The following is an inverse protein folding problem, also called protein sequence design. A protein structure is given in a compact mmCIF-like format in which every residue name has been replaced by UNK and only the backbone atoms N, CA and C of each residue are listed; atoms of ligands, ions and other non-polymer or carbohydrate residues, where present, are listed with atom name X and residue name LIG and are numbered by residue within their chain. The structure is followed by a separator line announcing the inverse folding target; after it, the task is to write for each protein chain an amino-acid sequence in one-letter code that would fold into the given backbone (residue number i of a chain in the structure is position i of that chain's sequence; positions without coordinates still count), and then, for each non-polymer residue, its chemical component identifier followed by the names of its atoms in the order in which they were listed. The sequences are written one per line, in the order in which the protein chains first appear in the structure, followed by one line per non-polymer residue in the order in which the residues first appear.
data_IF_872883103275
#
_entry.id   IF_872883103275
#
_cell.length_a   1.000
_cell.length_b   1.000
_cell.length_c   1.000
_cell.angle_alpha   90.00
_cell.angle_beta   90.00
_cell.angle_gamma   90.00
#
_symmetry.space_group_name_H-M   'P 1'
#
loop_
_entity.id
_entity.type
_entity.pdbx_description
1 polymer ?
#
# COMPACT_ATOMS: atom_id res chain seq x y z
N UNK A 1 11.54 18.80 -5.64
CA UNK A 1 12.55 18.56 -5.01
C UNK A 1 13.10 18.04 -3.63
N UNK A 2 12.97 17.00 -3.36
CA UNK A 2 13.92 16.27 -2.33
C UNK A 2 12.25 15.47 -1.66
N UNK A 3 11.05 15.04 -2.73
CA UNK A 3 10.34 14.20 -1.52
C UNK A 3 10.76 12.87 -2.06
N UNK A 4 10.86 11.92 -1.10
CA UNK A 4 10.61 10.54 -1.41
C UNK A 4 9.96 9.62 -2.21
N UNK A 5 9.79 8.78 -2.80
CA UNK A 5 8.75 7.83 -3.78
C UNK A 5 9.44 6.83 -3.71
N UNK A 6 8.35 6.15 -4.06
CA UNK A 6 8.29 4.59 -4.29
C UNK A 6 7.99 3.94 -5.99
N UNK A 7 8.31 3.91 -6.85
CA UNK A 7 7.99 3.38 -8.20
C UNK A 7 7.97 2.30 -8.56
N UNK A 8 7.40 1.32 -9.66
CA UNK A 8 7.22 -0.24 -9.26
C UNK A 8 8.18 -0.10 -10.77
N UNK A 9 8.80 -0.80 -10.79
CA UNK A 9 9.64 -1.57 -11.91
C UNK A 9 8.71 -3.16 -12.35
N UNK A 10 8.23 -2.36 -13.66
CA UNK A 10 6.93 -3.20 -14.43
C UNK A 10 7.73 -3.96 -15.43
N UNK A 11 8.21 -4.96 -15.59
CA UNK A 11 8.84 -5.60 -16.81
C UNK A 11 7.93 -6.12 -18.05
N UNK A 12 6.76 -6.54 -17.46
CA UNK A 12 5.80 -7.39 -18.63
C UNK A 12 5.91 -6.61 -19.67
N UNK A 13 5.66 -7.43 -20.64
CA UNK A 13 5.92 -7.01 -22.36
C UNK A 13 7.58 -6.53 -22.39
N UNK A 14 8.63 -6.41 -22.10
CA UNK A 14 9.75 -5.83 -22.42
C UNK A 14 10.55 -7.37 -22.50
N UNK A 15 11.85 -7.88 -23.72
CA UNK A 15 12.46 -8.34 -23.94
C UNK A 15 13.62 -8.32 -23.40
N UNK A 16 14.29 -9.64 -22.89
CA UNK A 16 15.03 -10.01 -22.13
C UNK A 16 15.59 -11.22 -21.35
N UNK A 17 16.45 -11.40 -20.37
CA UNK A 17 16.53 -11.79 -18.85
C UNK A 17 15.64 -11.34 -17.84
N UNK A 18 15.11 -11.73 -17.04
CA UNK A 18 14.11 -10.96 -16.37
C UNK A 18 14.78 -10.20 -15.19
N UNK A 19 16.15 -11.24 -14.63
CA UNK A 19 16.93 -10.50 -13.66
C UNK A 19 17.79 -9.37 -14.24
N UNK A 20 18.06 -9.36 -15.62
CA UNK A 20 19.00 -8.11 -15.85
C UNK A 20 18.15 -6.88 -16.05
N UNK A 21 16.89 -7.36 -16.71
CA UNK A 21 16.10 -6.27 -17.24
C UNK A 21 15.32 -5.72 -15.50
N UNK A 22 14.79 -6.27 -14.61
CA UNK A 22 14.49 -5.85 -13.28
C UNK A 22 15.72 -4.63 -12.46
N UNK A 23 16.86 -5.35 -12.66
CA UNK A 23 18.20 -4.62 -12.48
C UNK A 23 18.38 -3.03 -12.74
N UNK A 24 17.97 -3.21 -14.43
CA UNK A 24 18.03 -1.77 -15.21
C UNK A 24 17.23 -0.49 -14.69
N UNK A 25 15.75 -1.51 -14.84
CA UNK A 25 14.76 -0.42 -14.23
C UNK A 25 14.90 -0.28 -13.08
N UNK A 26 15.10 -1.03 -11.50
CA UNK A 26 15.49 -0.47 -10.75
C UNK A 26 16.53 0.72 -10.86
N UNK A 27 17.38 0.27 -11.63
CA UNK A 27 18.68 1.62 -11.34
C UNK A 27 18.12 2.62 -11.78
N UNK A 28 17.17 2.57 -13.29
CA UNK A 28 16.23 3.92 -13.29
C UNK A 28 15.48 4.99 -12.21
N UNK A 29 14.66 3.56 -11.32
CA UNK A 29 14.01 4.59 -10.47
C UNK A 29 15.05 4.77 -9.57
N UNK A 30 15.97 4.33 -9.23
CA UNK A 30 17.14 5.07 -8.13
C UNK A 30 17.79 6.11 -8.61
N UNK A 31 18.01 6.10 -9.46
CA UNK A 31 19.37 7.18 -10.51
C UNK A 31 17.91 8.56 -10.26
N UNK A 32 16.54 8.37 -10.50
CA UNK A 32 15.39 9.64 -9.99
C UNK A 32 15.37 10.11 -9.04
N UNK A 33 15.77 9.07 -7.77
CA UNK A 33 16.02 9.56 -6.61
C UNK A 33 14.63 8.74 -5.80
N UNK A 34 14.21 7.95 -6.56
CA UNK A 34 13.19 6.99 -5.95
C UNK A 34 13.57 5.43 -5.48
N UNK A 35 12.58 4.96 -5.03
CA UNK A 35 12.51 3.68 -3.89
C UNK A 35 12.08 2.21 -5.10
N UNK A 36 13.07 1.58 -5.83
CA UNK A 36 12.15 0.77 -6.40
C UNK A 36 11.44 -0.05 -5.82
N UNK A 37 9.78 -0.69 -6.15
CA UNK A 37 9.39 -2.10 -5.92
C UNK A 37 8.95 -2.72 -7.18
N UNK A 38 9.49 -4.10 -7.00
CA UNK A 38 9.82 -5.08 -7.94
C UNK A 38 7.63 -5.92 -8.35
N UNK A 39 7.31 -5.54 -9.25
CA UNK A 39 6.38 -5.76 -9.53
C UNK A 39 6.37 -7.15 -10.12
N UNK A 40 5.17 -8.28 -9.83
CA UNK A 40 5.75 -9.89 -10.46
C UNK A 40 5.22 -9.65 -12.14
N UNK A 41 5.72 -10.18 -12.57
CA UNK A 41 5.85 -10.49 -14.26
C UNK A 41 5.81 -11.99 -14.78
N UNK A 42 4.76 -11.93 -15.53
CA UNK A 42 4.65 -13.67 -16.25
C UNK A 42 5.64 -14.30 -16.26
N UNK A 43 6.74 -13.94 -16.96
CA UNK A 43 7.57 -14.69 -17.15
C UNK A 43 8.44 -15.30 -16.03
N UNK A 44 8.05 -14.69 -14.61
CA UNK A 44 8.50 -15.08 -13.22
C UNK A 44 7.61 -16.25 -12.83
N UNK A 45 6.29 -15.74 -12.47
CA UNK A 45 5.22 -16.44 -12.26
C UNK A 45 5.15 -17.61 -11.51
N UNK A 46 5.79 -18.98 -12.54
CA UNK A 46 6.54 -20.23 -12.04
C UNK A 46 7.41 -20.56 -11.71
N UNK A 47 8.83 -19.01 -11.27
CA UNK A 47 9.65 -19.57 -10.69
C UNK A 47 9.78 -20.13 -9.35
N UNK A 48 10.89 -21.24 -8.97
CA UNK A 48 10.74 -21.52 -7.35
C UNK A 48 11.37 -20.78 -7.05
N UNK A 49 12.01 -21.25 -5.55
CA UNK A 49 12.55 -20.57 -4.83
C UNK A 49 13.47 -19.82 -4.87
N UNK A 50 14.67 -21.14 -5.23
CA UNK A 50 16.22 -20.32 -5.67
C UNK A 50 16.06 -19.34 -7.08
N UNK A 51 15.61 -19.72 -8.12
CA UNK A 51 15.02 -18.23 -8.90
C UNK A 51 15.17 -17.28 -8.66
N UNK A 52 13.87 -17.22 -7.29
CA UNK A 52 13.07 -16.38 -6.99
C UNK A 52 14.61 -15.13 -6.03
N UNK A 53 14.91 -15.99 -5.42
CA UNK A 53 16.03 -15.54 -4.03
C UNK A 53 17.14 -14.74 -5.07
N UNK A 54 17.53 -15.94 -6.21
CA UNK A 54 18.83 -15.16 -7.27
C UNK A 54 18.29 -13.83 -7.85
N UNK A 55 17.09 -14.04 -8.82
CA UNK A 55 16.38 -12.50 -8.96
C UNK A 55 16.99 -11.79 -8.19
N UNK A 56 16.15 -11.51 -6.82
CA UNK A 56 15.81 -10.63 -5.84
C UNK A 56 17.91 -10.16 -6.06
N UNK A 57 19.18 -11.02 -5.30
CA UNK A 57 20.20 -11.18 -5.42
C UNK A 57 20.59 -10.20 -6.69
N UNK A 58 20.31 -10.38 -7.69
CA UNK A 58 20.81 -9.88 -8.78
C UNK A 58 20.55 -7.98 -8.65
N UNK A 59 19.02 -8.17 -8.20
CA UNK A 59 18.69 -6.78 -8.22
C UNK A 59 19.51 -5.89 -6.89
N UNK A 60 19.67 -6.66 -5.85
CA UNK A 60 20.64 -6.26 -4.73
C UNK A 60 21.72 -5.98 -5.13
N UNK A 61 22.68 -6.70 -6.19
CA UNK A 61 23.79 -5.80 -7.02
C UNK A 61 23.87 -4.41 -7.30
N UNK A 62 22.73 -4.43 -8.10
CA UNK A 62 22.45 -3.21 -8.71
C UNK A 62 21.70 -1.18 -8.35
N UNK A 63 21.10 -2.00 -7.03
CA UNK A 63 20.57 -0.66 -5.89
C UNK A 63 20.99 -1.08 -4.80
N UNK A 64 21.33 0.24 -4.02
CA UNK A 64 21.39 0.14 -2.36
C UNK A 64 20.52 -0.74 -1.58
N UNK A 65 18.97 -0.07 -2.19
CA UNK A 65 17.12 -0.75 -1.67
C UNK A 65 17.01 -0.98 -2.76
N UNK A 66 15.65 -1.82 -2.44
CA UNK A 66 14.26 -2.01 -3.17
C UNK A 66 13.21 -2.66 -2.42
N UNK A 67 12.10 -2.62 -2.72
CA UNK A 67 10.58 -3.56 -2.37
C UNK A 67 10.60 -4.86 -3.06
N UNK A 68 9.53 -5.74 -2.36
CA UNK A 68 9.60 -6.70 -2.94
C UNK A 68 7.93 -6.14 -2.94
N UNK A 69 7.41 -7.23 -4.07
CA UNK A 69 5.60 -7.09 -4.20
C UNK A 69 4.88 -8.44 -4.33
N UNK A 70 4.51 -9.05 -3.30
CA UNK A 70 3.31 -9.86 -3.22
C UNK A 70 2.17 -9.14 -4.17
N UNK A 71 1.68 -9.75 -5.06
CA UNK A 71 0.31 -9.32 -5.59
C UNK A 71 -0.21 -10.58 -6.11
N UNK A 72 -1.61 -10.80 -5.58
CA UNK A 72 -2.62 -11.86 -5.70
C UNK A 72 -2.71 -11.84 -6.85
N UNK A 73 -3.44 -13.16 -7.18
CA UNK A 73 -4.32 -13.53 -8.59
C UNK A 73 -5.15 -12.57 -9.10
N UNK A 74 -6.20 -12.30 -8.16
CA UNK A 74 -7.32 -11.36 -7.89
C UNK A 74 -6.82 -9.89 -8.68
N UNK A 75 -6.08 -9.30 -8.19
CA UNK A 75 -5.57 -8.18 -9.03
C UNK A 75 -4.76 -8.49 -10.95
N UNK A 76 -3.82 -9.48 -10.73
CA UNK A 76 -3.37 -9.45 -11.98
C UNK A 76 -3.25 -11.10 -12.07
N UNK A 77 -3.22 -11.99 -13.64
CA UNK A 77 -3.55 -13.15 -13.84
C UNK A 77 -2.22 -14.12 -13.36
N UNK A 78 -1.03 -13.64 -13.51
CA UNK A 78 0.21 -13.61 -13.35
C UNK A 78 0.58 -13.40 -12.03
N UNK A 79 -0.29 -12.94 -11.11
CA UNK A 79 -0.19 -12.72 -9.60
C UNK A 79 0.44 -13.72 -8.65
N UNK A 80 1.34 -13.64 -7.90
CA UNK A 80 2.32 -14.56 -7.24
C UNK A 80 2.24 -14.17 -5.56
N UNK A 81 1.78 -14.78 -4.24
CA UNK A 81 2.36 -14.77 -3.43
C UNK A 81 3.19 -16.10 -2.79
N UNK A 82 4.23 -15.66 -2.30
CA UNK A 82 5.21 -16.64 -1.69
C UNK A 82 4.82 -17.60 -0.69
N UNK A 83 5.69 -18.64 -0.94
CA UNK A 83 5.50 -19.10 0.68
C UNK A 83 6.61 -18.87 1.38
N UNK A 84 6.06 -19.05 2.77
CA UNK A 84 6.99 -18.83 3.86
C UNK A 84 8.39 -19.22 4.04
N UNK A 85 8.67 -20.11 2.98
CA UNK A 85 10.62 -20.30 3.24
C UNK A 85 11.08 -19.53 2.04
N UNK A 86 10.28 -19.17 1.20
CA UNK A 86 10.46 -18.08 -0.31
C UNK A 86 10.76 -16.82 0.50
N UNK A 87 9.69 -16.51 1.61
CA UNK A 87 9.91 -14.78 1.83
C UNK A 87 11.19 -14.69 3.27
N UNK A 88 11.15 -16.20 4.05
CA UNK A 88 11.90 -16.04 4.82
C UNK A 88 13.25 -16.05 3.98
N UNK A 89 13.66 -16.69 2.95
CA UNK A 89 15.18 -16.39 2.21
C UNK A 89 15.32 -15.81 2.09
N UNK A 90 14.28 -15.00 1.27
CA UNK A 90 14.53 -13.40 0.91
C UNK A 90 14.86 -12.13 2.13
N UNK A 91 14.85 -12.33 3.19
CA UNK A 91 15.08 -11.72 4.46
C UNK A 91 16.51 -11.91 4.61
N UNK A 92 17.31 -12.67 3.55
CA UNK A 92 18.40 -12.65 4.12
C UNK A 92 19.22 -11.59 2.97
N UNK A 93 18.38 -11.14 1.75
CA UNK A 93 19.24 -10.00 1.33
C UNK A 93 19.16 -8.24 1.95
N UNK A 94 20.56 -7.91 2.28
CA UNK A 94 20.28 -6.62 2.81
C UNK A 94 19.88 -5.34 2.11
N UNK A 95 20.14 -5.57 0.58
CA UNK A 95 19.31 -4.45 -0.17
C UNK A 95 17.84 -4.60 0.00
N UNK A 96 17.01 -5.57 -0.21
CA UNK A 96 15.48 -6.06 -0.31
C UNK A 96 15.43 -5.38 1.35
N UNK A 97 14.62 -3.63 1.50
CA UNK A 97 14.33 -3.24 2.42
C UNK A 97 13.14 -3.59 3.45
N UNK A 98 12.28 -4.09 2.21
CA UNK A 98 10.64 -4.17 2.60
C UNK A 98 10.34 -5.23 1.80
N UNK A 99 8.74 -5.18 1.92
CA UNK A 99 7.66 -6.30 0.91
C UNK A 99 6.58 -5.94 0.98
N UNK A 100 5.96 -5.59 -0.41
CA UNK A 100 4.27 -5.32 -0.29
C UNK A 100 3.61 -6.44 -0.09
N UNK A 101 2.49 -6.85 0.74
CA UNK A 101 1.66 -7.72 0.70
C UNK A 101 0.59 -7.67 0.50
N UNK A 102 -0.10 -8.09 -1.01
CA UNK A 102 -1.37 -7.97 -1.50
C UNK A 102 -1.82 -9.02 -1.90
N UNK A 103 -2.19 -10.17 -0.87
CA UNK A 103 -3.28 -11.59 -0.78
C UNK A 103 -4.63 -11.16 -0.27
N UNK A 104 -4.95 -9.95 0.19
CA UNK A 104 -6.04 -10.14 0.53
C UNK A 104 -6.48 -10.99 1.89
N UNK A 105 -5.70 -11.34 2.83
CA UNK A 105 -5.25 -12.57 3.46
C UNK A 105 -5.01 -11.65 4.58
N UNK A 106 -5.88 -11.90 5.89
CA UNK A 106 -4.92 -11.18 7.05
C UNK A 106 -4.51 -12.15 8.10
N UNK A 107 -4.24 -13.66 7.76
CA UNK A 107 -3.50 -14.76 8.38
C UNK A 107 -2.19 -14.68 7.60
N UNK A 108 -2.09 -14.56 6.42
CA UNK A 108 -0.76 -14.65 5.14
C UNK A 108 -0.21 -13.89 5.87
N UNK A 109 -0.55 -11.92 5.92
CA UNK A 109 0.19 -11.13 6.66
C UNK A 109 0.46 -11.44 8.06
N UNK A 110 0.09 -11.79 9.18
CA UNK A 110 0.20 -12.06 10.07
C UNK A 110 1.23 -13.14 10.24
N UNK A 111 1.26 -14.19 8.99
CA UNK A 111 2.57 -15.32 9.46
C UNK A 111 3.59 -14.50 8.86
N UNK A 112 3.91 -13.15 7.46
CA UNK A 112 4.80 -12.18 7.21
C UNK A 112 5.55 -11.73 8.71
N UNK A 113 4.22 -11.18 9.14
CA UNK A 113 5.14 -10.51 10.35
C UNK A 113 5.30 -10.89 11.34
N UNK A 114 5.19 -12.47 11.63
CA UNK A 114 5.95 -13.26 12.79
C UNK A 114 6.94 -13.87 12.64
N UNK A 115 7.39 -14.27 10.98
CA UNK A 115 8.83 -14.64 10.38
C UNK A 115 9.51 -13.46 10.55
N UNK A 116 9.24 -12.08 10.19
CA UNK A 116 9.87 -10.96 10.16
C UNK A 116 10.61 -10.59 11.55
N UNK A 117 9.99 -10.70 12.49
CA UNK A 117 9.91 -10.12 14.09
C UNK A 117 11.34 -10.99 14.46
N UNK A 118 10.96 -12.55 13.67
CA UNK A 118 11.73 -13.74 14.76
C UNK A 118 13.18 -13.76 13.70
N UNK A 119 13.27 -12.77 12.37
CA UNK A 119 14.58 -12.98 11.55
C UNK A 119 15.14 -12.04 11.38
N UNK A 120 14.00 -11.03 10.98
CA UNK A 120 14.95 -9.23 10.70
C UNK A 120 13.57 -8.35 11.44
N UNK A 121 13.65 -7.93 11.97
CA UNK A 121 12.64 -6.99 12.88
C UNK A 121 12.52 -5.90 12.00
N UNK A 122 13.83 -5.16 11.23
CA UNK A 122 13.77 -3.74 10.75
C UNK A 122 13.10 -3.93 9.09
N UNK A 123 13.03 -5.56 8.82
CA UNK A 123 12.52 -5.39 7.12
C UNK A 123 10.87 -5.04 7.48
N UNK A 124 10.43 -4.08 6.48
CA UNK A 124 9.44 -3.53 6.50
C UNK A 124 8.38 -4.73 5.85
N UNK A 125 7.65 -4.64 6.43
CA UNK A 125 6.14 -5.44 5.89
C UNK A 125 4.73 -4.46 5.41
N UNK A 126 4.67 -4.10 4.31
CA UNK A 126 3.82 -3.12 3.60
C UNK A 126 2.61 -3.91 3.85
N UNK A 127 1.32 -3.71 4.60
CA UNK A 127 0.28 -4.31 4.20
C UNK A 127 -0.38 -3.80 2.22
N UNK A 128 -0.98 -4.37 1.81
CA UNK A 128 -1.62 -3.87 0.64
C UNK A 128 -3.30 -4.56 0.66
N UNK A 129 -3.03 -4.53 1.70
CA UNK A 129 -4.81 -5.89 2.30
C UNK A 129 -5.56 -4.35 2.20
N UNK A 130 -6.36 -3.86 1.29
CA UNK A 130 -6.97 -3.18 1.45
C UNK A 130 -8.38 -3.48 1.95
N UNK A 131 -8.64 -5.10 2.58
CA UNK A 131 -9.76 -5.03 3.47
C UNK A 131 -9.54 -5.56 4.97
N UNK A 132 -7.81 -5.16 5.02
CA UNK A 132 -7.14 -5.35 6.57
C UNK A 132 -6.22 -3.97 7.17
N UNK A 133 -6.72 -3.06 6.92
CA UNK A 133 -6.03 -1.58 6.88
C UNK A 133 -5.35 -1.54 8.38
N UNK A 134 -6.38 -2.29 9.34
CA UNK A 134 -6.12 -1.83 11.07
C UNK A 134 -4.63 -2.85 11.19
N UNK A 135 -3.80 -3.57 9.96
CA UNK A 135 -2.60 -4.29 10.25
C UNK A 135 -1.40 -3.29 10.84
N UNK A 136 -1.56 -2.30 10.69
CA UNK A 136 -0.84 -0.88 11.15
C UNK A 136 -0.68 -1.37 13.10
N UNK A 137 -2.10 -1.70 13.50
CA UNK A 137 -1.59 -2.02 14.80
C UNK A 137 -0.71 -3.00 15.12
N UNK A 138 -0.30 -4.45 14.64
CA UNK A 138 0.52 -5.14 14.62
C UNK A 138 1.49 -5.57 13.81
N UNK A 139 2.12 -4.10 13.37
CA UNK A 139 2.92 -3.59 13.23
C UNK A 139 3.67 -3.70 11.47
N UNK A 140 2.58 -3.61 10.90
CA UNK A 140 2.81 -3.58 9.19
C UNK A 140 2.96 -1.70 8.56
N UNK A 141 3.86 -1.62 8.23
CA UNK A 141 3.74 -0.16 7.78
C UNK A 141 2.42 -0.63 6.44
N UNK A 142 2.23 -0.05 5.55
CA UNK A 142 1.32 0.33 4.29
C UNK A 142 1.62 0.99 3.23
N UNK A 143 1.01 0.07 1.90
CA UNK A 143 1.23 1.07 0.66
C UNK A 143 -0.22 0.38 -0.02
N UNK A 144 -1.23 1.08 0.73
CA UNK A 144 -3.05 0.51 -0.03
C UNK A 144 -3.13 1.12 -1.47
N UNK A 145 -3.89 0.83 -1.80
CA UNK A 145 -5.16 1.60 -3.01
C UNK A 145 -5.73 2.27 -2.35
N UNK A 146 -6.38 1.82 -1.36
CA UNK A 146 -7.80 2.55 -0.75
C UNK A 146 -6.79 3.99 -0.06
N UNK A 147 -5.73 4.02 0.16
CA UNK A 147 -4.97 5.26 0.80
C UNK A 147 -4.99 6.22 -0.18
N UNK A 148 -5.50 6.37 -1.50
CA UNK A 148 -5.70 6.74 -2.67
C UNK A 148 -6.87 8.07 -2.51
N UNK A 149 -7.77 6.99 -2.04
CA UNK A 149 -9.15 7.71 -1.94
C UNK A 149 -9.33 8.95 -1.24
N UNK A 150 -8.72 8.97 0.12
CA UNK A 150 -8.89 10.16 1.03
C UNK A 150 -7.54 9.98 1.77
N UNK A 151 -6.24 10.96 1.51
CA UNK A 151 -5.14 10.89 1.97
C UNK A 151 -5.30 11.59 3.32
N UNK A 152 -5.98 12.71 3.79
CA UNK A 152 -6.26 13.14 4.63
C UNK A 152 -6.58 12.79 5.71
N UNK A 153 -7.85 11.89 5.50
CA UNK A 153 -8.21 10.96 6.46
C UNK A 153 -7.37 9.64 7.21
N UNK A 154 -7.06 9.16 6.13
CA UNK A 154 -5.41 8.15 6.50
C UNK A 154 -4.56 8.91 7.30
N UNK A 155 -3.84 10.47 7.16
CA UNK A 155 -2.99 11.10 7.96
C UNK A 155 -3.80 11.16 9.29
N UNK A 156 -4.77 11.67 9.19
CA UNK A 156 -5.81 11.91 10.47
C UNK A 156 -5.66 11.09 11.27
N UNK A 157 -6.07 9.34 10.27
CA UNK A 157 -6.08 8.32 11.54
C UNK A 157 -4.58 7.94 12.29
N UNK A 158 -3.66 7.91 11.05
CA UNK A 158 -2.33 7.53 11.55
C UNK A 158 -1.48 8.47 12.71
N UNK A 159 -1.97 10.04 12.80
CA UNK A 159 -1.83 10.92 13.68
C UNK A 159 -2.80 10.43 15.48
N UNK A 160 -3.92 9.90 14.71
CA UNK A 160 -4.11 9.62 16.23
C UNK A 160 -3.84 8.19 16.47
N UNK A 161 -3.19 7.24 15.72
CA UNK A 161 -2.54 5.96 16.23
C UNK A 161 -1.32 6.76 17.04
N UNK A 162 -0.46 7.28 16.58
CA UNK A 162 1.14 8.03 16.97
C UNK A 162 0.48 8.78 18.49
N UNK A 163 -0.51 9.22 18.66
CA UNK A 163 -1.19 10.27 19.92
C UNK A 163 -1.47 9.11 20.73
N UNK A 164 -1.99 7.82 20.60
CA UNK A 164 -3.05 7.17 21.29
C UNK A 164 -4.54 7.47 21.67
N UNK A 165 -4.67 8.26 20.18
CA UNK A 165 -6.01 9.24 20.74
C UNK A 165 -7.15 7.94 19.92
N UNK A 166 -8.80 7.72 20.65
CA UNK A 166 -9.47 6.81 20.39
C UNK A 166 -10.30 7.09 19.06
N UNK A 167 -10.26 8.05 18.56
CA UNK A 167 -10.64 8.83 17.26
C UNK A 167 -9.82 7.59 16.23
N UNK A 168 -8.82 6.89 16.35
CA UNK A 168 -7.93 6.23 15.41
C UNK A 168 -9.07 4.96 15.24
N UNK A 169 -9.65 4.36 16.40
CA UNK A 169 -10.78 3.62 15.72
C UNK A 169 -11.94 3.94 14.79
N UNK A 170 -12.73 4.68 15.06
CA UNK A 170 -13.57 5.71 14.37
C UNK A 170 -12.90 5.92 12.93
N UNK A 171 -11.91 6.92 12.78
CA UNK A 171 -11.55 7.20 11.06
C UNK A 171 -10.77 6.02 10.32
N UNK A 172 -10.19 4.37 11.20
CA UNK A 172 -10.36 3.15 10.81
C UNK A 172 -11.35 2.69 10.41
N UNK A 173 -12.49 2.53 11.38
CA UNK A 173 -13.31 2.07 10.83
C UNK A 173 -14.44 1.66 9.39
N UNK A 174 -14.57 3.29 9.29
CA UNK A 174 -15.19 4.21 8.25
C UNK A 174 -14.60 4.01 7.31
N UNK A 175 -12.83 4.31 6.96
CA UNK A 175 -11.96 3.77 6.02
C UNK A 175 -11.90 2.42 5.59
N UNK A 176 -12.30 1.61 6.70
CA UNK A 176 -12.25 0.00 6.50
C UNK A 176 -14.06 -0.34 5.52
N UNK A 177 -14.60 0.56 5.79
CA UNK A 177 -15.66 0.31 5.36
C UNK A 177 -15.79 0.59 3.84
N UNK A 178 -15.10 1.77 3.73
CA UNK A 178 -15.14 2.05 2.03
C UNK A 178 -14.40 1.51 1.46
N UNK A 179 -13.35 0.74 2.32
CA UNK A 179 -12.26 -0.24 1.52
C UNK A 179 -13.26 -1.90 0.94
N UNK A 180 -13.87 -2.21 1.78
CA UNK A 180 -15.01 -3.42 1.53
C UNK A 180 -15.71 -3.12 0.22
N UNK A 181 -16.07 -1.68 -0.18
CA UNK A 181 -17.22 -1.70 -0.48
C UNK A 181 -16.08 -1.33 -2.20
N UNK A 182 -15.06 -0.88 -2.03
CA UNK A 182 -14.16 -0.94 -2.98
C UNK A 182 -13.74 -1.88 -3.57
N UNK A 183 -13.07 -2.97 -3.10
CA UNK A 183 -12.88 -3.98 -3.42
C UNK A 183 -13.19 -5.31 -3.64
N UNK A 184 -14.62 -5.05 -3.31
CA UNK A 184 -15.00 -6.00 -3.73
C UNK A 184 -15.16 -6.77 -5.02
N UNK A 185 -15.55 -8.08 -5.02
CA UNK A 185 -15.48 -8.55 -6.13
C UNK A 185 -16.29 -7.95 -7.51
N UNK A 186 -15.73 -8.01 -9.25
CA UNK A 186 -14.75 -8.10 -9.44
C UNK A 186 -13.72 -7.11 -8.67
N UNK A 187 -12.29 -7.64 -7.94
CA UNK A 187 -11.53 -6.39 -7.01
C UNK A 187 -10.77 -5.52 -8.27
N UNK A 188 -10.24 -5.77 -9.13
CA UNK A 188 -9.98 -4.54 -10.03
C UNK A 188 -10.92 -3.10 -10.45
N UNK A 189 -12.34 -3.89 -10.06
CA UNK A 189 -12.86 -2.49 -10.10
C UNK A 189 -12.98 -1.74 -9.39
N UNK A 190 -12.00 -1.38 -8.13
CA UNK A 190 -11.93 -0.46 -7.34
C UNK A 190 -10.91 0.91 -7.48
N UNK A 191 -10.46 0.76 -9.38
CA UNK A 191 -9.74 1.81 -9.83
C UNK A 191 -10.98 2.64 -10.37
N UNK A 192 -12.29 2.25 -10.63
CA UNK A 192 -13.21 2.89 -11.50
C UNK A 192 -14.16 3.98 -9.87
N UNK A 193 -14.21 2.98 -8.69
CA UNK A 193 -14.56 3.65 -7.42
C UNK A 193 -13.91 4.73 -6.56
N UNK A 194 -12.50 4.30 -6.91
CA UNK A 194 -11.90 5.46 -6.42
C UNK A 194 -11.94 6.79 -7.77
N UNK A 195 -12.19 6.34 -8.98
CA UNK A 195 -12.95 7.45 -9.58
C UNK A 195 -14.00 8.39 -9.25
N UNK A 196 -14.94 7.48 -8.87
CA UNK A 196 -15.89 7.87 -8.28
C UNK A 196 -16.12 8.61 -7.33
N UNK A 197 -15.16 8.39 -6.10
CA UNK A 197 -15.12 8.84 -4.82
C UNK A 197 -14.31 10.31 -4.79
N UNK A 198 -13.15 9.78 -5.88
CA UNK A 198 -12.88 11.57 -5.76
C UNK A 198 -13.74 12.47 -6.54
N UNK A 199 -14.41 12.28 -7.30
CA UNK A 199 -14.75 13.44 -7.88
C UNK A 199 -15.92 13.30 -7.29
N UNK A 200 -16.15 12.51 -6.49
CA UNK A 200 -17.46 13.14 -5.44
C UNK A 200 -16.93 14.04 -4.58
N UNK A 201 -15.71 14.11 -4.23
CA UNK A 201 -15.07 15.20 -3.76
C UNK A 201 -14.28 15.86 -4.01
N UNK A 202 -14.66 16.17 -5.37
CA UNK A 202 -14.29 17.83 -6.06
C UNK A 202 -12.51 17.52 -6.69
N UNK A 203 -12.15 16.22 -6.16
CA UNK A 203 -10.46 16.18 -6.68
C UNK A 203 -10.34 16.31 -8.16
N UNK A 204 -11.21 15.34 -8.75
CA UNK A 204 -11.17 15.26 -10.15
C UNK A 204 -12.59 15.21 -10.75
N UNK A 205 -12.17 15.72 -12.24
CA UNK A 205 -13.61 16.50 -12.83
C UNK A 205 -14.36 15.31 -13.49
N UNK A 206 -13.28 14.21 -13.51
CA UNK A 206 -14.01 12.98 -14.70
C UNK A 206 -13.59 11.68 -13.52
N UNK A 207 -14.85 10.60 -13.62
CA UNK A 207 -14.78 9.49 -13.09
C UNK A 207 -14.61 8.42 -14.19
N UNK A 208 -14.86 8.29 -15.23
CA UNK A 208 -14.63 7.61 -16.85
C UNK A 208 -13.59 6.44 -16.71
N UNK A 209 -13.45 5.38 -16.53
CA UNK A 209 -13.04 4.15 -15.89
C UNK A 209 -11.75 4.04 -17.64
N UNK A 210 -10.70 3.11 -17.34
CA UNK A 210 -9.92 3.16 -18.87
C UNK A 210 -11.15 2.04 -19.60
N UNK A 211 -11.47 2.19 -21.09
CA UNK A 211 -12.09 1.25 -21.83
C UNK A 211 -12.60 0.15 -21.77
N UNK A 212 -11.31 -0.97 -21.38
CA UNK A 212 -11.34 -2.39 -20.77
C UNK A 212 -10.83 -2.29 -19.48
N UNK A 213 -11.11 -0.97 -18.80
CA UNK A 213 -11.28 -1.48 -17.16
C UNK A 213 -12.36 -1.74 -16.70
N UNK A 214 -12.58 -2.65 -15.59
CA UNK A 214 -14.11 -2.91 -15.14
C UNK A 214 -14.48 -2.05 -14.16
N UNK A 215 -15.90 -1.68 -14.41
CA UNK A 215 -16.85 -0.82 -13.67
C UNK A 215 -17.78 -1.02 -12.47
N UNK A 216 -18.11 -0.01 -11.89
CA UNK A 216 -19.24 -0.32 -10.77
C UNK A 216 -20.35 0.18 -11.13
N UNK A 217 -21.41 -0.16 -10.58
CA UNK A 217 -22.88 0.56 -10.78
C UNK A 217 -22.68 1.96 -10.49
N UNK A 218 -23.67 3.01 -10.99
CA UNK A 218 -23.99 4.19 -10.23
C UNK A 218 -24.69 3.85 -8.87
N UNK A 219 -25.35 2.73 -8.87
CA UNK A 219 -26.11 2.64 -7.39
C UNK A 219 -25.35 2.79 -6.31
N UNK A 220 -24.02 2.98 -6.57
CA UNK A 220 -22.89 2.64 -5.30
C UNK A 220 -22.99 4.14 -5.23
N UNK A 221 -22.77 5.27 -5.94
CA UNK A 221 -22.72 6.75 -5.94
C UNK A 221 -23.70 7.33 -4.40
N UNK A 222 -24.85 6.95 -4.27
CA UNK A 222 -25.21 7.66 -2.94
C UNK A 222 -24.15 6.94 -1.76
N UNK A 223 -24.16 5.86 -1.75
CA UNK A 223 -23.26 5.33 -0.59
C UNK A 223 -21.39 6.37 -0.37
N UNK A 224 -21.48 5.93 -1.61
CA UNK A 224 -19.84 6.73 -1.59
C UNK A 224 -19.63 8.14 -1.00
N UNK A 225 -20.96 9.10 -1.68
CA UNK A 225 -21.27 10.37 -1.31
C UNK A 225 -21.47 10.43 0.17
N UNK A 226 -21.95 9.41 1.10
CA UNK A 226 -22.59 9.44 2.21
C UNK A 226 -20.58 9.45 3.01
N UNK A 227 -20.08 8.09 2.92
CA UNK A 227 -18.79 8.03 2.82
C UNK A 227 -18.23 9.16 2.52
N UNK A 228 -18.15 9.70 2.27
CA UNK A 228 -17.02 11.08 1.72
C UNK A 228 -17.58 12.31 2.46
N UNK A 229 -18.95 12.82 2.83
CA UNK A 229 -19.16 13.74 3.47
C UNK A 229 -18.36 13.05 4.92
N UNK A 230 -19.49 11.86 5.49
CA UNK A 230 -18.38 10.92 6.96
C UNK A 230 -16.37 11.33 6.93
N UNK A 231 -16.11 11.01 6.08
CA UNK A 231 -14.67 10.94 6.44
C UNK A 231 -14.08 12.41 6.41
N UNK A 232 -14.66 13.47 5.45
CA UNK A 232 -14.48 14.78 5.57
C UNK A 232 -14.44 15.33 6.83
N UNK A 233 -16.19 15.23 7.61
CA UNK A 233 -16.17 15.74 8.57
C UNK A 233 -15.18 15.36 9.97
N UNK A 234 -15.28 13.64 10.12
CA UNK A 234 -14.33 13.26 11.01
C UNK A 234 -12.85 13.67 10.47
N UNK A 235 -12.30 13.94 9.76
CA UNK A 235 -10.66 14.77 9.42
C UNK A 235 -10.97 16.08 9.82
N UNK A 236 -11.91 16.62 9.53
CA UNK A 236 -11.77 18.24 9.75
C UNK A 236 -12.18 18.43 11.60
N UNK A 237 -12.85 17.75 12.17
CA UNK A 237 -13.06 17.60 13.50
C UNK A 237 -11.53 17.14 13.90
N UNK A 238 -11.09 16.61 13.75
CA UNK A 238 -9.90 15.83 13.97
C UNK A 238 -8.68 17.01 14.07
N UNK A 239 -8.71 17.43 12.98
CA UNK A 239 -7.36 18.72 13.32
C UNK A 239 -7.84 19.79 13.40
N UNK A 240 -9.20 20.28 13.88
CA UNK A 240 -9.11 21.68 15.04
C UNK A 240 -8.96 21.16 16.02
N UNK A 241 -9.43 20.33 16.55
CA UNK A 241 -8.81 19.78 17.71
C UNK A 241 -7.50 19.32 18.39
N UNK A 242 -6.90 19.05 17.42
CA UNK A 242 -5.53 19.19 17.17
C UNK A 242 -4.57 20.04 17.37
N UNK A 243 -5.49 21.46 17.00
CA UNK A 243 -4.71 22.80 16.89
C UNK A 243 -5.02 23.65 18.50
N UNK A 244 -6.43 23.01 18.82
CA UNK A 244 -6.14 23.71 20.21
C UNK A 244 -5.77 23.40 21.30
N UNK A 245 -5.12 21.96 21.48
CA UNK A 245 -4.35 21.40 22.28
C UNK A 245 -2.93 22.30 22.11
N UNK A 246 -2.27 22.46 21.30
CA UNK A 246 -0.99 22.71 20.76
C UNK A 246 -1.15 24.10 21.39
N UNK A 247 -2.33 25.06 20.95
CA UNK A 247 -2.53 26.29 21.49
C UNK A 247 -2.43 26.75 23.20
N UNK A 248 -2.78 25.81 23.74
CA UNK A 248 -3.13 25.48 25.47
C UNK A 248 -1.57 25.33 25.90
N UNK A 249 -0.55 24.57 25.33
CA UNK A 249 0.61 24.63 26.07
C UNK A 249 1.44 25.56 26.57
N UNK A 250 1.28 26.51 25.72
CA UNK A 250 2.48 27.86 25.87
C UNK A 250 1.96 28.61 26.65
N UNK A 251 0.71 28.93 27.52
CA UNK A 251 0.86 29.51 28.35
C UNK A 251 1.09 28.82 29.55
N UNK A 252 1.66 27.51 29.85
CA UNK A 252 1.70 27.24 31.40
C UNK A 252 3.32 26.97 31.80
N UNK A 253 4.16 27.67 30.81
CA UNK A 253 5.72 27.65 31.25
C UNK A 253 5.99 29.02 31.40
N UNK A 254 5.48 29.94 31.86
CA UNK A 254 5.52 30.94 32.54
C UNK A 254 5.09 31.91 33.84
N UNK A 255 5.66 30.93 34.81
CA UNK A 255 5.50 31.17 36.28
C UNK A 255 6.05 30.65 37.06
#
# INVERSE_FOLDING_TARGET
RGRRFIAGTYIEGLDGDPATVYAREASVIQSAGGTPILFPCSATQHWDREQTVSLFRSVGQAVPQFLGFELGTMFVPFGRIWDLDTFRALLDIPQLVGAKHSSLSRDLEWQRLAVRDAVRPEFRVYTGNDLAIDLIQWGSDYLLGLSAFHVEAFAARDRAWELGDGRFFELNDWLQYLGMIAFRAPVPAYKHTCAQFLKLRGVIPCDAPHPRGARRPDSDLPLLADLAARLEALTTEFAHSSNSSASGDIHQKTR
#
